data_IF_770364145159
#
_entry.id   IF_770364145159
#
_cell.length_a   1.000
_cell.length_b   1.000
_cell.length_c   1.000
_cell.angle_alpha   90.00
_cell.angle_beta   90.00
_cell.angle_gamma   90.00
#
_symmetry.space_group_name_H-M   'P 1'
#
loop_
_entity.id
_entity.type
_entity.pdbx_description
1 polymer ?
#
# COMPACT_ATOMS: atom_id res chain seq x y z
N UNK A 1 -46.81 -4.05 -24.20
CA UNK A 1 -45.89 -2.19 -24.75
C UNK A 1 -44.90 -2.61 -23.89
N UNK A 2 -43.53 -2.85 -24.28
CA UNK A 2 -42.67 -2.75 -23.10
C UNK A 2 -42.25 -1.29 -22.68
N UNK A 3 -41.87 -1.15 -21.48
CA UNK A 3 -41.40 0.22 -20.74
C UNK A 3 -40.05 -0.45 -20.96
N UNK A 4 -39.53 -0.08 -21.75
CA UNK A 4 -37.14 0.20 -22.11
C UNK A 4 -37.53 1.54 -21.05
N UNK A 5 -37.52 1.38 -19.92
CA UNK A 5 -36.72 2.80 -18.90
C UNK A 5 -35.36 3.04 -19.22
N UNK A 6 -35.28 4.32 -19.79
CA UNK A 6 -33.83 5.05 -20.35
C UNK A 6 -32.61 4.23 -18.69
N UNK A 7 -32.11 4.00 -19.25
CA UNK A 7 -31.04 3.35 -18.51
C UNK A 7 -30.45 4.82 -17.69
N UNK A 8 -30.11 5.12 -16.49
CA UNK A 8 -29.42 6.02 -16.42
C UNK A 8 -28.16 6.59 -16.32
N UNK A 9 -27.54 8.33 -16.78
CA UNK A 9 -26.35 8.50 -17.65
C UNK A 9 -25.67 8.90 -16.29
N UNK A 10 -24.78 8.50 -15.90
CA UNK A 10 -23.52 8.90 -14.94
C UNK A 10 -22.67 9.70 -15.44
N UNK A 11 -22.70 10.80 -14.87
CA UNK A 11 -21.69 11.56 -15.87
C UNK A 11 -21.70 11.87 -17.24
N UNK A 12 -22.49 11.34 -18.34
CA UNK A 12 -22.34 10.96 -19.41
C UNK A 12 -22.29 9.82 -19.63
N UNK A 13 -21.45 8.87 -19.20
CA UNK A 13 -21.52 7.81 -19.59
C UNK A 13 -22.38 6.31 -19.48
N UNK A 14 -22.38 5.05 -19.90
CA UNK A 14 -23.64 4.50 -19.80
C UNK A 14 -22.99 3.08 -20.28
N UNK A 15 -22.99 2.19 -19.66
CA UNK A 15 -22.51 0.57 -20.02
C UNK A 15 -21.35 0.14 -20.62
N UNK A 16 -20.75 0.10 -21.01
CA UNK A 16 -19.43 -0.22 -21.34
C UNK A 16 -18.24 0.52 -21.00
N UNK A 17 -18.64 2.06 -21.48
CA UNK A 17 -17.52 3.15 -20.94
C UNK A 17 -17.38 3.50 -19.58
N UNK A 18 -18.62 3.30 -19.22
CA UNK A 18 -18.76 3.43 -17.74
C UNK A 18 -18.15 2.86 -16.29
N UNK A 19 -17.85 1.52 -17.32
CA UNK A 19 -17.74 -0.19 -16.46
C UNK A 19 -16.13 0.26 -16.63
N UNK A 20 -15.34 0.81 -17.92
CA UNK A 20 -14.28 1.21 -18.40
C UNK A 20 -13.40 2.00 -17.52
N UNK A 21 -14.01 3.34 -16.98
CA UNK A 21 -14.07 4.40 -16.04
C UNK A 21 -13.94 3.61 -14.41
N UNK A 22 -14.86 3.30 -14.33
CA UNK A 22 -14.67 2.26 -12.82
C UNK A 22 -13.97 1.52 -13.01
N UNK A 23 -13.20 0.87 -13.87
CA UNK A 23 -12.58 -0.25 -13.61
C UNK A 23 -11.05 0.76 -13.30
N UNK A 24 -10.46 1.60 -14.63
CA UNK A 24 -9.14 2.79 -14.42
C UNK A 24 -9.42 3.27 -13.66
N UNK A 25 -10.39 3.83 -12.46
CA UNK A 25 -10.11 4.26 -11.34
C UNK A 25 -9.61 3.66 -10.19
N UNK A 26 -10.79 2.35 -9.89
CA UNK A 26 -10.15 1.22 -9.71
C UNK A 26 -8.90 0.54 -9.22
N UNK A 27 -8.56 0.84 -10.77
CA UNK A 27 -6.72 0.29 -10.94
C UNK A 27 -6.14 1.49 -10.75
N UNK A 28 -6.18 2.40 -10.57
CA UNK A 28 -5.37 3.77 -10.15
C UNK A 28 -5.22 3.97 -8.76
N UNK A 29 -6.49 3.38 -8.16
CA UNK A 29 -6.83 3.33 -6.41
C UNK A 29 -6.11 2.16 -6.05
N UNK A 30 -5.72 1.02 -6.58
CA UNK A 30 -4.93 -0.13 -6.32
C UNK A 30 -3.49 0.07 -6.03
N UNK A 31 -3.10 0.93 -7.58
CA UNK A 31 -1.61 1.26 -7.61
C UNK A 31 -1.11 2.13 -6.42
N UNK A 32 -2.32 3.23 -6.26
CA UNK A 32 -1.95 4.25 -5.27
C UNK A 32 -1.34 3.40 -3.88
N UNK A 33 -2.53 2.34 -3.77
CA UNK A 33 -2.37 1.82 -2.42
C UNK A 33 -1.05 0.92 -2.07
N UNK A 34 -0.58 0.55 -3.69
CA UNK A 34 0.81 -0.59 -3.46
C UNK A 34 1.58 0.24 -3.44
N UNK A 35 1.85 1.28 -4.22
CA UNK A 35 2.90 2.68 -3.88
C UNK A 35 2.82 2.71 -2.23
N UNK A 36 2.08 3.08 -1.79
CA UNK A 36 2.27 3.22 -0.38
C UNK A 36 2.92 2.36 0.86
N UNK A 37 2.52 0.72 0.07
CA UNK A 37 3.13 -0.04 0.60
C UNK A 37 4.56 -0.54 0.63
N UNK A 38 4.86 -0.54 -1.04
CA UNK A 38 6.17 -0.58 -1.94
C UNK A 38 7.03 0.46 -1.19
N UNK A 39 6.38 1.75 -1.34
CA UNK A 39 7.99 2.84 -0.22
C UNK A 39 8.14 2.63 0.77
N UNK A 40 6.96 2.33 1.59
CA UNK A 40 7.42 1.64 3.03
C UNK A 40 8.30 0.62 3.04
N UNK A 41 8.19 -0.25 2.98
CA UNK A 41 9.25 -1.69 2.35
C UNK A 41 10.64 -1.15 2.22
N UNK A 42 10.60 0.12 1.23
CA UNK A 42 12.12 0.08 0.50
C UNK A 42 12.89 1.32 1.56
N UNK A 43 11.95 1.73 2.21
CA UNK A 43 12.61 3.28 3.11
C UNK A 43 13.03 2.62 4.28
N UNK A 44 12.62 1.18 5.17
CA UNK A 44 12.98 0.61 6.03
C UNK A 44 14.40 0.19 6.07
N UNK A 45 14.77 -0.16 4.39
CA UNK A 45 16.23 -0.43 4.51
C UNK A 45 17.22 0.48 3.80
N UNK A 46 16.78 1.64 4.12
CA UNK A 46 17.97 2.84 3.95
C UNK A 46 18.52 3.46 5.33
N UNK A 47 19.98 3.32 4.55
CA UNK A 47 20.79 3.68 5.99
C UNK A 47 20.58 5.10 6.77
N UNK A 48 20.03 6.19 6.15
CA UNK A 48 19.63 7.10 6.73
C UNK A 48 17.55 6.95 7.91
N UNK A 49 16.89 5.66 7.48
CA UNK A 49 16.21 4.91 8.84
C UNK A 49 16.53 4.56 9.49
N UNK A 50 17.73 3.27 9.29
CA UNK A 50 18.65 2.81 10.31
C UNK A 50 19.36 3.68 11.08
N UNK A 51 19.74 4.79 10.49
CA UNK A 51 20.33 5.52 11.95
C UNK A 51 19.70 6.44 12.98
N UNK A 52 18.28 6.66 12.45
CA UNK A 52 17.23 7.77 13.08
C UNK A 52 16.40 5.95 14.16
N UNK A 53 16.27 5.07 13.65
CA UNK A 53 15.94 3.88 14.59
C UNK A 53 16.30 2.76 14.16
N UNK A 54 17.67 2.41 15.08
CA UNK A 54 18.47 1.56 15.43
C UNK A 54 18.19 0.03 15.57
N UNK A 55 17.03 0.40 16.44
CA UNK A 55 16.10 -1.01 16.62
C UNK A 55 14.83 -1.62 16.41
N UNK A 56 14.94 -0.71 14.64
CA UNK A 56 14.52 -1.55 13.46
C UNK A 56 15.43 -1.73 12.59
N UNK A 57 16.86 -1.67 13.15
CA UNK A 57 17.78 -2.58 12.02
C UNK A 57 17.45 -3.62 11.86
N UNK A 58 17.59 -4.49 10.42
CA UNK A 58 17.41 -5.67 10.01
C UNK A 58 19.07 -6.06 8.73
N UNK A 59 19.20 -4.83 7.87
CA UNK A 59 20.10 -4.72 6.99
C UNK A 59 21.45 -4.85 6.89
N UNK A 60 21.71 -4.17 8.77
CA UNK A 60 23.64 -4.06 8.90
C UNK A 60 24.29 -5.46 9.12
N UNK A 61 25.30 -5.52 8.65
CA UNK A 61 25.80 -6.71 8.34
C UNK A 61 27.00 -7.15 10.16
N UNK A 62 26.87 -5.81 10.88
CA UNK A 62 27.56 -6.26 12.12
C UNK A 62 26.58 -6.93 13.42
N UNK A 63 25.36 -7.16 12.80
CA UNK A 63 24.10 -7.64 13.72
C UNK A 63 24.25 -9.28 13.78
N UNK A 64 23.77 -9.65 15.06
CA UNK A 64 24.10 -11.22 15.65
C UNK A 64 22.97 -11.38 14.93
N UNK A 65 22.72 -12.89 14.93
CA UNK A 65 21.18 -13.69 14.16
C UNK A 65 19.84 -13.23 15.26
N UNK A 66 20.67 -13.03 16.38
CA UNK A 66 19.49 -12.65 17.86
C UNK A 66 18.73 -11.89 17.52
N UNK A 67 20.47 -10.92 17.38
CA UNK A 67 19.35 -8.90 17.30
C UNK A 67 18.84 -8.96 16.11
N UNK A 68 19.22 -9.61 14.72
CA UNK A 68 18.30 -8.80 13.99
C UNK A 68 16.94 -9.78 14.07
N UNK A 69 16.72 -10.94 14.64
CA UNK A 69 15.30 -11.24 14.63
C UNK A 69 14.36 -10.85 15.71
N UNK A 70 15.07 -10.20 17.05
CA UNK A 70 14.36 -8.91 17.77
C UNK A 70 13.62 -7.65 17.03
N UNK A 71 14.96 -7.44 16.14
CA UNK A 71 14.87 -5.84 15.18
C UNK A 71 13.77 -6.18 14.32
N UNK A 72 13.84 -7.31 13.54
CA UNK A 72 12.73 -8.26 12.59
C UNK A 72 11.16 -7.76 13.20
N UNK A 73 11.05 -7.99 14.45
CA UNK A 73 9.81 -8.34 15.55
C UNK A 73 9.43 -6.55 15.75
N UNK A 74 10.35 -6.09 15.88
CA UNK A 74 9.90 -4.21 16.75
C UNK A 74 9.73 -3.83 15.22
N UNK A 75 10.58 -3.68 14.31
CA UNK A 75 10.11 -3.42 12.51
C UNK A 75 8.47 -4.01 11.82
N UNK A 76 8.27 -5.22 12.45
CA UNK A 76 7.03 -5.64 12.07
C UNK A 76 5.81 -5.20 12.64
N UNK A 77 6.07 -5.05 14.44
CA UNK A 77 4.74 -4.65 15.24
C UNK A 77 4.70 -2.89 14.87
N UNK A 78 6.08 -2.01 14.44
CA UNK A 78 5.63 -0.89 14.25
C UNK A 78 5.08 -0.73 12.92
N UNK A 79 5.84 -1.41 11.41
CA UNK A 79 4.55 -1.83 10.62
C UNK A 79 3.25 -1.45 10.84
N UNK A 80 3.23 -2.75 11.52
CA UNK A 80 2.01 -3.22 11.34
C UNK A 80 0.91 -2.36 11.77
N UNK A 81 1.12 -1.64 13.03
CA UNK A 81 0.18 -0.13 14.11
C UNK A 81 0.48 0.82 12.49
N UNK A 82 0.87 1.19 12.00
CA UNK A 82 1.47 2.29 10.77
C UNK A 82 0.10 1.74 9.94
N UNK A 83 -0.15 0.39 9.21
CA UNK A 83 -0.73 0.04 8.46
C UNK A 83 -2.07 -0.43 9.14
N UNK A 84 -2.62 -0.21 10.64
CA UNK A 84 -3.91 -0.41 10.79
C UNK A 84 -4.36 1.36 10.98
N UNK A 85 -3.32 1.99 11.09
CA UNK A 85 -3.89 3.46 11.43
C UNK A 85 -4.57 4.29 9.78
N UNK A 86 -4.38 3.44 8.90
CA UNK A 86 -4.15 4.16 7.53
C UNK A 86 -5.73 3.72 7.01
#
# INVERSE_FOLDING_TARGET
MSLTTPSPSYMGFRGKSLNRAVAGLAGMGFLLFGYDQGVMGGLLTLPSFVSVFPEMDTVSPHLSSAQKEKNSTVQGVAIALYEIGK
#
